data_IF_162006453634
#
_entry.id   IF_162006453634
#
_cell.length_a   1.000
_cell.length_b   1.000
_cell.length_c   1.000
_cell.angle_alpha   90.00
_cell.angle_beta   90.00
_cell.angle_gamma   90.00
#
_symmetry.space_group_name_H-M   'P 1'
#
loop_
_entity.id
_entity.type
_entity.pdbx_description
1 polymer ?
#
# COMPACT_ATOMS: atom_id res chain seq x y z
N UNK A 1 3.94 37.40 37.07
CA UNK A 1 4.21 36.11 35.93
C UNK A 1 2.93 36.15 35.35
N UNK A 2 3.52 36.96 33.88
CA UNK A 2 2.67 37.15 33.14
C UNK A 2 2.52 35.79 32.16
N UNK A 3 1.89 34.56 31.68
CA UNK A 3 1.55 33.58 31.07
C UNK A 3 1.51 34.43 29.65
N UNK A 4 2.77 33.33 28.49
CA UNK A 4 2.62 33.76 27.59
C UNK A 4 1.63 33.38 27.02
N UNK A 5 1.10 33.54 26.46
CA UNK A 5 -0.41 33.24 25.69
C UNK A 5 -0.05 32.22 24.29
N UNK A 6 -0.09 31.46 24.37
CA UNK A 6 0.48 30.58 23.07
C UNK A 6 -0.36 31.10 21.67
N UNK A 7 -0.16 30.98 20.59
CA UNK A 7 -0.31 31.79 19.52
C UNK A 7 -1.46 30.34 19.33
N UNK A 8 -2.64 30.98 18.39
CA UNK A 8 -3.38 30.43 17.68
C UNK A 8 -2.86 29.14 16.74
N UNK A 9 -1.90 29.14 15.72
CA UNK A 9 -1.02 28.57 15.25
C UNK A 9 -0.39 27.30 16.43
N UNK A 10 0.65 27.69 17.19
CA UNK A 10 1.38 26.92 18.21
C UNK A 10 0.03 25.71 18.93
N UNK A 11 -0.92 26.62 19.51
CA UNK A 11 -1.82 25.49 19.98
C UNK A 11 -2.41 24.37 19.24
N UNK A 12 -2.91 24.85 17.85
CA UNK A 12 -3.28 23.79 16.62
C UNK A 12 -2.29 23.04 16.45
N UNK A 13 -1.18 23.51 16.03
CA UNK A 13 0.29 22.48 15.92
C UNK A 13 0.18 21.48 17.07
N UNK A 14 0.20 21.82 18.28
CA UNK A 14 0.09 20.87 19.50
C UNK A 14 -0.46 19.86 19.35
N UNK A 15 -1.79 20.68 19.30
CA UNK A 15 -3.03 19.51 19.17
C UNK A 15 -2.88 18.14 18.07
N UNK A 16 -2.75 19.15 17.13
CA UNK A 16 -2.31 18.15 15.77
C UNK A 16 -1.22 16.86 15.78
N UNK A 17 -0.18 17.41 16.37
CA UNK A 17 1.11 16.49 16.92
C UNK A 17 0.71 15.44 17.83
N UNK A 18 -0.39 15.97 18.50
CA UNK A 18 -0.96 14.87 19.76
C UNK A 18 -1.77 14.03 19.78
N UNK A 19 -2.35 13.89 18.38
CA UNK A 19 -3.65 13.31 18.31
C UNK A 19 -3.35 12.28 17.02
N UNK A 20 -4.67 11.57 16.99
CA UNK A 20 -4.28 10.36 16.39
C UNK A 20 -4.97 10.52 14.84
N UNK A 21 -4.38 10.07 13.63
CA UNK A 21 -5.37 10.58 12.65
C UNK A 21 -6.99 10.18 12.88
N UNK A 22 -6.97 9.28 12.92
CA UNK A 22 -8.10 8.47 13.18
C UNK A 22 -9.11 9.84 14.11
N UNK A 23 -8.74 10.49 14.80
CA UNK A 23 -9.33 10.88 16.09
C UNK A 23 -9.73 12.67 15.22
N UNK A 24 -8.39 13.01 13.85
CA UNK A 24 -8.40 14.02 13.51
C UNK A 24 -9.59 14.14 12.16
N UNK A 25 -9.69 12.94 11.79
CA UNK A 25 -10.49 12.55 10.88
C UNK A 25 -11.74 12.49 11.35
N UNK A 26 -12.13 12.10 12.63
CA UNK A 26 -13.61 11.50 12.86
C UNK A 26 -14.12 13.53 13.63
N UNK A 27 -13.00 14.29 13.94
CA UNK A 27 -13.34 15.32 14.23
C UNK A 27 -14.04 16.28 13.27
N UNK A 28 -12.67 16.10 12.15
CA UNK A 28 -13.21 16.54 10.93
C UNK A 28 -14.77 16.85 10.36
N UNK A 29 -14.90 14.66 9.77
CA UNK A 29 -16.00 15.51 9.84
C UNK A 29 -17.17 15.43 10.31
N UNK A 30 -17.10 15.58 11.95
CA UNK A 30 -18.46 15.76 12.76
C UNK A 30 -18.48 17.14 12.86
N UNK A 31 -17.25 18.01 12.17
CA UNK A 31 -17.11 19.64 12.38
C UNK A 31 -17.92 19.81 10.89
N UNK A 32 -17.75 19.36 9.74
CA UNK A 32 -18.23 19.50 8.62
C UNK A 32 -19.85 19.85 8.76
N UNK A 33 -20.55 18.86 9.07
CA UNK A 33 -21.74 18.57 9.53
C UNK A 33 -22.55 19.75 9.88
N UNK A 34 -21.51 20.64 10.55
CA UNK A 34 -22.51 21.70 10.97
C UNK A 34 -21.73 23.09 10.69
N UNK A 35 -20.72 23.28 9.97
CA UNK A 35 -20.29 24.03 9.38
C UNK A 35 -20.78 24.79 8.42
N UNK A 36 -20.36 26.42 8.25
CA UNK A 36 -21.00 26.92 6.94
C UNK A 36 -20.50 26.82 5.83
N UNK A 37 -20.90 26.85 4.31
CA UNK A 37 -20.20 27.13 3.02
C UNK A 37 -18.83 27.43 3.54
N UNK A 38 -18.64 28.86 3.47
CA UNK A 38 -17.41 29.50 3.83
C UNK A 38 -16.68 28.52 4.24
N UNK A 39 -16.60 27.76 5.60
CA UNK A 39 -15.50 26.77 5.86
C UNK A 39 -15.32 26.03 5.48
N UNK A 40 -16.57 25.18 4.32
CA UNK A 40 -15.91 24.30 3.72
C UNK A 40 -15.50 24.47 2.82
N UNK A 41 -15.34 25.62 2.16
CA UNK A 41 -14.70 25.84 1.10
C UNK A 41 -13.29 26.27 1.69
N UNK A 42 -13.01 26.83 2.82
CA UNK A 42 -11.48 27.00 3.20
C UNK A 42 -10.71 25.32 3.10
N UNK A 43 -11.75 24.83 4.46
CA UNK A 43 -11.26 23.50 4.83
C UNK A 43 -10.96 23.06 3.05
N UNK A 44 -11.58 22.97 2.07
CA UNK A 44 -11.45 22.52 0.60
C UNK A 44 -10.37 22.93 -0.06
N UNK A 45 -9.73 24.45 0.22
CA UNK A 45 -8.29 24.45 0.20
C UNK A 45 -7.22 24.43 0.10
N UNK A 46 -7.72 24.04 1.86
CA UNK A 46 -6.63 23.87 2.70
C UNK A 46 -6.11 22.55 2.45
N UNK A 47 -7.43 21.46 2.21
CA UNK A 47 -6.58 19.99 1.80
C UNK A 47 -6.48 19.50 0.44
N UNK A 48 -6.51 20.88 -0.82
CA UNK A 48 -6.32 20.47 -2.48
C UNK A 48 -4.81 19.58 -2.26
N UNK A 49 -3.87 19.85 -1.77
CA UNK A 49 -2.63 19.07 -1.70
C UNK A 49 -3.28 17.83 -1.63
N UNK A 50 -4.11 16.69 -0.51
CA UNK A 50 -4.31 15.64 0.02
C UNK A 50 -5.02 15.22 -1.39
N UNK A 51 -6.27 16.46 -2.32
CA UNK A 51 -7.06 16.07 -3.52
C UNK A 51 -6.02 15.44 -4.72
N UNK A 52 -5.43 16.30 -4.69
CA UNK A 52 -4.29 16.28 -5.86
C UNK A 52 -3.67 14.59 -5.96
N UNK A 53 -3.14 14.37 -4.38
CA UNK A 53 -2.15 13.50 -4.21
C UNK A 53 -3.38 12.22 -4.56
N UNK A 54 -4.73 12.21 -4.32
CA UNK A 54 -5.34 11.19 -4.35
C UNK A 54 -5.68 10.79 -6.14
N UNK A 55 -5.92 11.83 -6.74
CA UNK A 55 -5.76 11.64 -8.05
C UNK A 55 -4.97 11.37 -9.38
N UNK A 56 -3.73 11.17 -9.02
CA UNK A 56 -2.41 10.31 -9.07
C UNK A 56 -2.12 8.75 -8.74
N UNK A 57 -3.04 7.67 -9.52
CA UNK A 57 -2.63 6.35 -9.27
C UNK A 57 -1.18 5.82 -9.70
N UNK A 58 -0.12 5.39 -9.26
CA UNK A 58 1.36 4.69 -9.14
C UNK A 58 1.12 3.64 -8.90
N UNK A 59 1.88 2.33 -9.98
CA UNK A 59 1.95 1.35 -9.56
C UNK A 59 3.51 0.79 -9.06
N UNK A 60 2.91 -0.11 -7.98
CA UNK A 60 4.17 -0.41 -7.14
C UNK A 60 5.42 -1.52 -7.84
N UNK A 61 6.27 -1.42 -7.75
CA UNK A 61 7.84 -2.09 -8.92
C UNK A 61 7.72 -2.94 -7.57
N UNK A 62 7.42 -2.98 -6.23
CA UNK A 62 7.78 -4.24 -5.71
C UNK A 62 6.72 -5.66 -5.31
N UNK A 63 5.21 -4.66 -5.41
CA UNK A 63 4.23 -6.06 -4.84
C UNK A 63 3.00 -5.52 -6.15
N UNK A 64 3.60 -5.12 -7.34
CA UNK A 64 2.61 -4.80 -8.59
C UNK A 64 1.20 -4.18 -8.15
N UNK A 65 0.92 -3.77 -7.17
CA UNK A 65 -0.50 -3.04 -6.95
C UNK A 65 -0.45 -1.49 -7.10
N UNK A 66 -1.62 -1.22 -7.78
CA UNK A 66 -2.03 0.63 -7.79
C UNK A 66 -2.32 0.93 -6.28
N UNK A 67 -1.40 2.22 -6.49
CA UNK A 67 -2.29 2.59 -5.22
C UNK A 67 -1.97 4.17 -5.15
N UNK A 68 -1.98 5.18 -4.59
CA UNK A 68 -2.17 6.58 -4.64
C UNK A 68 -1.13 7.13 -3.54
N UNK A 69 -1.07 8.42 -3.14
CA UNK A 69 0.39 8.91 -2.27
C UNK A 69 -0.19 8.96 -0.90
N UNK A 70 -2.08 9.12 -0.92
CA UNK A 70 -2.84 9.38 0.21
C UNK A 70 -2.98 7.69 0.80
N UNK A 71 -2.86 6.45 0.26
CA UNK A 71 -3.24 5.61 0.69
C UNK A 71 -1.29 4.88 0.95
N UNK A 72 -0.60 5.91 0.13
CA UNK A 72 0.89 5.10 0.72
C UNK A 72 1.35 5.14 2.07
N UNK A 73 0.98 4.58 3.17
CA UNK A 73 1.82 4.74 4.49
C UNK A 73 2.64 3.44 4.86
N UNK A 74 2.92 3.62 5.61
CA UNK A 74 4.71 2.59 5.82
C UNK A 74 4.19 1.13 5.96
N UNK A 75 2.81 1.11 6.12
CA UNK A 75 2.95 -0.76 5.52
C UNK A 75 1.81 -0.93 4.58
N UNK A 76 1.51 -0.16 3.61
CA UNK A 76 0.75 -0.07 2.50
C UNK A 76 0.96 -1.20 2.02
N UNK A 77 2.26 -1.22 1.65
CA UNK A 77 2.62 -2.46 0.79
C UNK A 77 2.74 -3.41 1.51
N UNK A 78 2.25 -4.76 1.00
CA UNK A 78 2.06 -6.00 2.29
C UNK A 78 2.55 -6.89 0.90
N UNK A 79 3.40 -7.95 1.47
CA UNK A 79 3.31 -9.67 0.53
C UNK A 79 3.48 -10.49 1.15
N UNK A 80 2.70 -11.43 0.95
CA UNK A 80 2.25 -12.44 2.11
C UNK A 80 3.42 -13.41 2.25
N UNK A 81 3.91 -14.22 3.10
CA UNK A 81 4.72 -15.32 2.94
C UNK A 81 4.09 -16.60 1.99
N UNK A 82 5.00 -17.05 0.78
CA UNK A 82 4.86 -17.95 -0.24
C UNK A 82 4.68 -19.04 0.96
N UNK A 83 3.36 -20.21 0.37
CA UNK A 83 3.54 -21.27 1.23
C UNK A 83 4.93 -22.31 0.92
N UNK A 84 4.89 -22.87 2.28
CA UNK A 84 6.22 -24.01 1.82
C UNK A 84 7.62 -23.57 1.69
N UNK A 85 8.13 -22.06 1.88
CA UNK A 85 9.21 -21.31 0.96
C UNK A 85 10.29 -21.25 2.34
N UNK A 86 10.71 -22.52 2.97
CA UNK A 86 11.50 -21.96 4.21
C UNK A 86 12.48 -23.44 3.86
N UNK A 87 13.74 -23.27 4.85
CA UNK A 87 14.81 -24.02 5.58
C UNK A 87 14.41 -24.04 6.79
N UNK A 88 14.35 -25.91 6.99
CA UNK A 88 14.88 -26.49 8.46
C UNK A 88 15.82 -26.65 8.94
N UNK A 89 16.49 -25.72 9.86
CA UNK A 89 17.88 -26.18 10.20
C UNK A 89 17.97 -26.79 11.98
N UNK A 90 18.36 -27.69 12.51
CA UNK A 90 18.46 -28.54 13.99
C UNK A 90 19.54 -27.28 14.40
N UNK A 91 19.13 -26.89 15.77
CA UNK A 91 20.12 -26.38 16.43
C UNK A 91 20.15 -26.90 17.54
N UNK A 92 21.03 -27.99 17.99
CA UNK A 92 21.54 -29.26 19.21
C UNK A 92 20.90 -30.33 18.81
N UNK A 93 20.19 -31.23 19.79
CA UNK A 93 19.79 -32.30 19.62
C UNK A 93 18.30 -32.12 19.51
N UNK A 94 17.88 -31.47 19.90
CA UNK A 94 16.40 -31.46 19.93
C UNK A 94 15.66 -30.09 19.14
N UNK A 95 16.28 -28.74 19.13
CA UNK A 95 15.32 -27.69 18.38
C UNK A 95 15.49 -27.55 16.88
N UNK A 96 14.33 -27.19 16.64
CA UNK A 96 14.45 -27.12 14.82
C UNK A 96 13.87 -25.66 14.43
N UNK A 97 15.01 -24.81 13.67
CA UNK A 97 14.26 -23.60 13.21
C UNK A 97 14.10 -23.64 12.25
N UNK A 98 12.64 -22.86 11.98
CA UNK A 98 12.67 -22.31 10.23
C UNK A 98 12.98 -20.82 9.92
N UNK A 99 13.52 -21.03 8.89
CA UNK A 99 14.17 -19.72 7.98
C UNK A 99 13.46 -19.30 7.32
N UNK A 100 12.29 -18.43 6.90
CA UNK A 100 11.70 -18.36 5.64
C UNK A 100 12.49 -17.41 4.25
N UNK A 101 12.46 -18.36 3.62
CA UNK A 101 13.12 -17.84 1.92
C UNK A 101 13.17 -16.68 1.55
N UNK A 102 11.53 -16.07 2.00
CA UNK A 102 11.32 -14.61 1.26
C UNK A 102 11.70 -13.74 2.17
N UNK A 103 12.19 -13.82 2.89
CA UNK A 103 12.13 -12.43 4.20
C UNK A 103 13.57 -12.98 5.30
N UNK A 104 13.63 -13.83 5.69
CA UNK A 104 15.10 -14.64 6.48
C UNK A 104 14.27 -15.05 8.03
N UNK A 105 13.11 -14.48 8.27
CA UNK A 105 12.78 -14.59 9.39
C UNK A 105 12.82 -15.74 9.89
N UNK A 106 13.39 -16.21 11.00
CA UNK A 106 13.71 -17.34 11.86
C UNK A 106 12.76 -17.56 12.92
N UNK A 107 11.94 -18.74 13.43
CA UNK A 107 11.27 -18.98 13.88
C UNK A 107 11.16 -20.89 14.38
N UNK A 108 10.52 -21.19 15.48
CA UNK A 108 10.74 -22.28 15.84
C UNK A 108 9.59 -23.32 14.92
N UNK A 109 10.24 -24.42 14.14
CA UNK A 109 9.31 -24.98 13.08
C UNK A 109 7.67 -25.51 13.57
N UNK A 110 7.75 -26.26 14.83
CA UNK A 110 6.49 -25.81 15.11
C UNK A 110 5.72 -24.82 15.76
N UNK A 111 6.02 -23.56 15.82
CA UNK A 111 5.27 -22.49 15.56
C UNK A 111 4.95 -22.01 13.77
N UNK A 112 3.83 -21.48 14.44
CA UNK A 112 3.13 -20.32 12.75
C UNK A 112 4.50 -19.25 12.79
N UNK A 113 4.21 -18.64 11.73
CA UNK A 113 5.53 -17.43 11.27
C UNK A 113 4.83 -15.77 12.51
N UNK A 114 5.88 -15.57 12.78
CA UNK A 114 5.48 -14.18 13.64
C UNK A 114 4.51 -13.46 13.27
N UNK A 115 4.70 -13.72 11.65
CA UNK A 115 4.32 -12.63 10.98
C UNK A 115 3.46 -13.07 10.14
N UNK A 116 2.35 -12.81 8.79
CA UNK A 116 1.42 -13.43 8.05
C UNK A 116 2.21 -12.80 6.65
N UNK A 117 3.39 -11.66 7.13
CA UNK A 117 3.63 -11.06 5.52
C UNK A 117 5.22 -11.08 5.60
N UNK A 118 6.20 -11.27 4.77
CA UNK A 118 7.25 -11.02 4.06
C UNK A 118 7.76 -9.28 4.59
N UNK A 119 6.84 -8.60 3.56
CA UNK A 119 7.24 -7.42 3.32
C UNK A 119 5.97 -6.53 4.31
N UNK A 120 6.13 -5.63 5.18
CA UNK A 120 5.48 -4.35 5.14
C UNK A 120 5.92 -2.89 5.01
N UNK A 121 5.80 -2.77 4.32
CA UNK A 121 6.02 -0.91 3.84
C UNK A 121 5.73 0.16 3.19
N UNK A 122 5.84 0.29 2.60
CA UNK A 122 5.59 1.91 1.72
C UNK A 122 5.95 1.13 0.33
N UNK A 123 4.69 1.47 -0.62
CA UNK A 123 4.83 1.38 -2.30
C UNK A 123 5.95 2.11 -2.74
N UNK A 124 6.65 1.49 -3.82
CA UNK A 124 7.68 2.69 -4.22
C UNK A 124 7.59 2.11 -5.84
N UNK A 125 8.10 3.37 -6.95
CA UNK A 125 7.94 3.28 -8.23
C UNK A 125 9.63 2.96 -8.58
N UNK A 126 10.47 3.25 -7.76
CA UNK A 126 11.99 3.08 -7.51
C UNK A 126 12.42 1.47 -7.14
N UNK A 127 12.72 0.76 -8.48
CA UNK A 127 13.60 -0.16 -8.20
C UNK A 127 14.40 -0.59 -7.09
N UNK A 128 15.22 0.54 -7.25
CA UNK A 128 16.23 0.55 -5.68
C UNK A 128 16.15 0.70 -4.50
N UNK A 129 14.87 1.17 -4.34
CA UNK A 129 14.05 1.35 -2.76
C UNK A 129 13.58 -0.21 -2.82
N UNK A 130 13.64 -1.09 -3.60
CA UNK A 130 12.92 -2.66 -3.37
C UNK A 130 14.22 -3.01 -2.80
N UNK A 131 13.97 -3.44 -1.56
CA UNK A 131 14.99 -4.68 -0.72
C UNK A 131 13.89 -5.69 -0.50
N UNK A 132 14.57 -6.50 -0.74
CA UNK A 132 14.36 -8.35 -0.64
C UNK A 132 15.20 -9.14 0.21
N UNK A 133 14.86 -9.79 0.48
CA UNK A 133 16.20 -10.98 1.90
C UNK A 133 16.58 -11.71 0.74
N UNK A 134 17.87 -11.95 0.80
CA UNK A 134 19.26 -12.73 0.06
C UNK A 134 19.84 -13.55 1.08
N UNK A 135 19.47 -14.65 0.82
CA UNK A 135 20.14 -16.08 1.54
C UNK A 135 21.99 -15.67 1.92
N UNK A 136 22.73 -15.25 1.07
CA UNK A 136 23.84 -15.10 1.13
C UNK A 136 24.12 -13.79 2.02
N UNK A 137 23.95 -12.62 1.77
CA UNK A 137 24.18 -11.44 1.94
C UNK A 137 23.05 -10.84 2.87
N UNK A 138 22.06 -11.61 3.50
CA UNK A 138 21.22 -10.51 4.29
C UNK A 138 19.96 -10.01 3.61
N UNK A 139 20.45 -8.86 2.71
CA UNK A 139 19.46 -7.73 1.82
C UNK A 139 19.81 -8.06 0.74
N UNK A 140 19.22 -7.42 -0.54
CA UNK A 140 19.18 -7.70 -1.67
C UNK A 140 18.67 -7.05 -2.70
N UNK A 141 18.58 -6.77 -3.79
CA UNK A 141 17.42 -6.52 -4.46
C UNK A 141 17.54 -6.89 -6.30
N UNK A 142 18.33 -8.27 -6.27
CA UNK A 142 18.62 -9.23 -7.56
C UNK A 142 17.04 -9.53 -8.27
N UNK A 143 16.13 -9.78 -7.08
CA UNK A 143 14.53 -10.35 -7.37
C UNK A 143 13.91 -9.39 -7.94
N UNK A 144 13.85 -7.80 -7.93
CA UNK A 144 13.08 -6.57 -8.28
C UNK A 144 12.87 -7.27 -10.40
N UNK A 145 11.34 -7.18 -9.91
CA UNK A 145 10.89 -7.62 -11.46
C UNK A 145 10.43 -6.17 -12.04
N UNK A 146 10.54 -5.76 -12.85
CA UNK A 146 9.86 -4.38 -13.88
C UNK A 146 8.69 -4.71 -13.83
N UNK A 147 7.45 -3.46 -14.11
CA UNK A 147 6.41 -3.83 -14.39
C UNK A 147 6.10 -4.32 -15.92
N UNK A 148 6.79 -3.83 -16.50
CA UNK A 148 7.10 -4.84 -17.82
C UNK A 148 7.65 -6.24 -17.85
N UNK A 149 8.32 -6.96 -17.26
CA UNK A 149 8.60 -8.23 -16.84
C UNK A 149 7.28 -8.85 -16.33
N UNK A 150 6.66 -8.20 -15.58
CA UNK A 150 5.58 -8.97 -14.68
C UNK A 150 4.82 -8.62 -15.32
N UNK A 151 3.84 -7.82 -16.52
CA UNK A 151 3.17 -7.80 -17.51
C UNK A 151 1.58 -6.83 -16.93
N UNK A 152 2.00 -6.14 -16.07
CA UNK A 152 1.16 -5.00 -15.46
C UNK A 152 0.41 -4.29 -16.72
N UNK A 153 1.26 -3.85 -17.69
CA UNK A 153 0.66 -2.92 -18.77
C UNK A 153 -0.58 -4.10 -19.76
N UNK A 154 -1.56 -4.63 -19.43
CA UNK A 154 -2.86 -5.23 -20.12
C UNK A 154 -3.11 -3.96 -20.79
N UNK A 155 -1.95 -4.69 -22.16
CA UNK A 155 -3.06 -3.87 -23.41
C UNK A 155 -4.46 -4.00 -23.42
N UNK A 156 -5.23 -2.80 -23.54
CA UNK A 156 -6.30 -2.73 -23.69
C UNK A 156 -7.12 -3.77 -24.61
N UNK A 157 -7.15 -4.58 -24.51
CA UNK A 157 -8.19 -5.79 -25.82
C UNK A 157 -9.13 -4.74 -26.14
N UNK A 158 -9.03 -4.15 -27.74
CA UNK A 158 -9.89 -3.25 -28.46
C UNK A 158 -11.10 -4.07 -28.74
N UNK A 159 -12.33 -3.96 -27.71
CA UNK A 159 -13.51 -4.28 -28.05
C UNK A 159 -13.31 -5.09 -29.17
N UNK A 160 -13.96 -5.93 -29.88
CA UNK A 160 -14.26 -6.37 -31.18
C UNK A 160 -15.94 -6.01 -31.74
N UNK A 161 -15.15 -5.00 -32.52
CA UNK A 161 -16.89 -4.35 -33.11
C UNK A 161 -17.24 -5.39 -34.00
N UNK A 162 -18.65 -5.66 -32.99
CA UNK A 162 -19.61 -6.81 -33.75
C UNK A 162 -19.94 -6.62 -34.88
N UNK A 163 -19.82 -7.27 -36.01
CA UNK A 163 -20.29 -6.96 -37.31
C UNK A 163 -21.03 -7.61 -37.73
N UNK A 164 -22.39 -7.22 -37.30
CA UNK A 164 -23.54 -8.24 -37.43
C UNK A 164 -23.79 -8.02 -39.18
N UNK A 165 -23.38 -9.13 -39.47
CA UNK A 165 -23.79 -9.88 -40.62
C UNK A 165 -24.99 -9.89 -40.71
N UNK A 166 -25.93 -9.15 -41.17
CA UNK A 166 -27.66 -9.33 -41.10
C UNK A 166 -28.01 -11.08 -41.91
N UNK A 167 -28.11 -12.17 -41.64
CA UNK A 167 -28.95 -12.99 -42.76
C UNK A 167 -29.94 -12.64 -43.37
N UNK A 168 -30.17 -13.23 -44.98
CA UNK A 168 -31.72 -13.15 -45.16
C UNK A 168 -32.73 -13.87 -44.55
N UNK A 169 -34.28 -13.76 -44.41
CA UNK A 169 -34.95 -14.63 -44.19
C UNK A 169 -35.41 -15.29 -45.55
N UNK A 170 -35.81 -17.05 -45.21
CA UNK A 170 -36.42 -17.73 -46.18
C UNK A 170 -37.44 -17.67 -45.60
N UNK A 171 -38.22 -17.52 -46.72
CA UNK A 171 -39.82 -18.21 -46.39
C UNK A 171 -40.01 -19.22 -46.64
N UNK A 172 -41.07 -19.96 -45.59
CA UNK A 172 -41.55 -21.11 -45.74
C UNK A 172 -43.05 -21.19 -46.82
N UNK A 173 -42.98 -22.07 -47.32
CA UNK A 173 -44.22 -22.49 -48.30
C UNK A 173 -44.70 -23.37 -47.47
#
# INVERSE_FOLDING_TARGET
>A
MSASKATPYAALETLLKGSTPEKIQSCLLQSMKKASIQDIDTLSALLAPLASQADTTEHCVRCHAEYTENTNHPKACKIEHGEGDGERTRIGDDAITMTLDCCGIQFDSEEEPPTPFCILARHTINPDQVVYYDGDKGEGNEHVVTCEEFGCKKKRKKAATSNTKKAPAKKRK
#
